data_IF_973126464163
#
_entry.id   IF_973126464163
#
_cell.length_a   1.000
_cell.length_b   1.000
_cell.length_c   1.000
_cell.angle_alpha   90.00
_cell.angle_beta   90.00
_cell.angle_gamma   90.00
#
_symmetry.space_group_name_H-M   'P 1'
#
loop_
_entity.id
_entity.type
_entity.pdbx_description
1 polymer ?
#
# COMPACT_ATOMS: atom_id res chain seq x y z
N UNK A 1 -24.76 -6.80 -4.58
CA UNK A 1 -23.74 -7.43 -5.19
C UNK A 1 -22.87 -7.19 -4.07
N UNK A 2 -21.29 -8.04 -3.21
CA UNK A 2 -20.64 -7.90 -2.24
C UNK A 2 -19.91 -7.21 -2.81
N UNK A 3 -19.21 -5.74 -2.00
CA UNK A 3 -18.07 -5.12 -2.39
C UNK A 3 -17.49 -6.10 -1.89
N UNK A 4 -15.63 -5.88 -2.72
CA UNK A 4 -14.56 -6.44 -1.86
C UNK A 4 -13.68 -5.34 -1.50
N UNK A 5 -12.83 -5.44 -0.49
CA UNK A 5 -12.29 -5.02 0.15
C UNK A 5 -10.42 -5.11 0.22
N UNK A 6 -9.74 -4.24 0.50
CA UNK A 6 -8.25 -4.56 0.15
C UNK A 6 -7.66 -4.40 1.43
N UNK A 7 -8.47 -3.82 2.54
CA UNK A 7 -7.92 -3.08 4.05
C UNK A 7 -7.98 -4.43 4.83
N UNK A 8 -6.44 -3.87 5.73
CA UNK A 8 -6.08 -4.94 6.77
C UNK A 8 -6.56 -4.33 8.23
N UNK A 9 -6.95 -5.22 9.09
CA UNK A 9 -6.78 -3.85 10.35
C UNK A 9 -5.53 -4.78 11.70
N UNK A 10 -4.60 -4.11 12.01
CA UNK A 10 -3.61 -4.05 12.81
C UNK A 10 -3.05 -4.80 12.22
N UNK A 11 -2.37 -4.76 11.19
CA UNK A 11 -1.22 -5.89 10.41
C UNK A 11 -0.11 -4.88 9.48
N UNK A 12 0.91 -5.33 10.20
CA UNK A 12 2.24 -5.26 9.03
C UNK A 12 2.39 -6.18 7.96
N UNK A 13 2.33 -5.24 6.57
CA UNK A 13 2.41 -6.32 5.56
C UNK A 13 4.28 -5.94 5.36
N UNK A 14 5.34 -7.05 5.31
CA UNK A 14 6.24 -6.78 5.83
C UNK A 14 6.75 -6.85 4.08
N UNK A 15 8.01 -6.80 3.95
CA UNK A 15 8.93 -6.21 2.76
C UNK A 15 8.84 -7.81 2.27
N UNK A 16 8.69 -7.99 0.86
CA UNK A 16 8.57 -9.17 -0.10
C UNK A 16 10.21 -10.00 0.50
N UNK A 17 10.03 -11.45 0.36
CA UNK A 17 11.47 -12.09 0.48
C UNK A 17 12.53 -12.02 -0.57
N UNK A 18 11.90 -11.57 -1.50
CA UNK A 18 12.33 -11.37 -2.90
C UNK A 18 12.35 -10.03 -3.43
N UNK A 19 12.99 -9.00 -2.45
CA UNK A 19 12.87 -7.58 -2.63
C UNK A 19 14.35 -7.66 -3.00
N UNK A 20 14.71 -6.95 -3.94
CA UNK A 20 16.31 -6.29 -4.44
C UNK A 20 17.08 -5.83 -3.78
N UNK A 21 16.44 -5.14 -2.71
CA UNK A 21 16.85 -3.81 -1.34
C UNK A 21 17.49 -4.24 -0.32
N UNK A 22 18.23 -3.50 -0.31
CA UNK A 22 18.67 -3.74 1.35
C UNK A 22 18.12 -3.14 2.77
N UNK A 23 17.80 -1.73 1.52
CA UNK A 23 17.64 -0.64 2.83
C UNK A 23 16.06 0.32 1.52
N UNK A 24 15.47 1.28 2.15
CA UNK A 24 14.27 1.42 1.52
C UNK A 24 14.94 2.65 0.45
N UNK A 25 14.24 2.69 -0.71
CA UNK A 25 14.87 3.36 -1.55
C UNK A 25 13.45 4.33 -2.47
N UNK A 26 13.18 5.66 -1.80
CA UNK A 26 12.02 6.27 -2.84
C UNK A 26 12.45 6.36 -4.03
N UNK A 27 10.74 5.74 -4.70
CA UNK A 27 10.58 4.98 -6.08
C UNK A 27 11.10 6.60 -6.84
N UNK A 28 12.04 6.27 -7.96
CA UNK A 28 12.01 7.55 -8.55
C UNK A 28 11.47 8.48 -9.43
N UNK A 29 11.47 9.35 -9.51
CA UNK A 29 10.18 10.58 -10.43
C UNK A 29 10.65 9.88 -12.01
N UNK A 30 9.44 10.20 -12.52
CA UNK A 30 9.20 9.85 -14.06
C UNK A 30 8.08 10.73 -14.56
N UNK A 31 8.31 11.64 -15.60
CA UNK A 31 7.05 12.31 -16.50
C UNK A 31 6.03 11.85 -16.15
N UNK A 32 5.71 10.45 -16.34
CA UNK A 32 4.29 9.92 -15.67
C UNK A 32 4.60 9.56 -14.38
N UNK A 33 3.37 9.96 -13.18
CA UNK A 33 3.77 9.03 -11.96
C UNK A 33 3.33 7.55 -12.08
N UNK A 34 4.44 7.29 -11.46
CA UNK A 34 4.19 5.13 -11.52
C UNK A 34 3.10 5.14 -10.12
N UNK A 35 2.67 4.12 -10.37
CA UNK A 35 1.72 3.90 -8.95
C UNK A 35 2.83 3.86 -7.83
N UNK A 36 4.16 3.31 -7.91
CA UNK A 36 4.92 3.56 -6.75
C UNK A 36 5.15 4.83 -6.06
N UNK A 37 5.24 6.17 -7.32
CA UNK A 37 5.48 7.33 -7.07
C UNK A 37 3.84 7.81 -6.07
N UNK A 38 3.13 7.28 -6.77
CA UNK A 38 1.64 7.91 -6.22
C UNK A 38 1.27 7.32 -4.72
N UNK A 39 1.56 6.09 -4.77
CA UNK A 39 1.03 5.56 -3.04
C UNK A 39 2.26 6.24 -2.26
N UNK A 40 3.55 6.14 -2.59
CA UNK A 40 4.83 7.01 -1.81
C UNK A 40 4.41 8.01 -1.36
N UNK A 41 4.34 8.99 -2.14
CA UNK A 41 3.98 10.84 -1.99
C UNK A 41 2.41 10.62 -0.85
N UNK A 42 1.19 9.88 -1.03
CA UNK A 42 -0.08 10.12 -0.10
C UNK A 42 0.51 9.49 0.94
N UNK A 43 1.33 8.30 1.01
CA UNK A 43 1.47 7.54 2.43
C UNK A 43 2.41 8.53 3.40
N UNK A 44 3.09 8.84 2.28
CA UNK A 44 4.68 9.77 3.22
C UNK A 44 3.71 11.69 3.65
N UNK A 45 3.38 11.66 3.01
CA UNK A 45 2.56 13.45 3.61
C UNK A 45 1.66 13.05 4.42
N UNK A 46 0.56 11.70 4.82
CA UNK A 46 -0.61 11.64 5.56
C UNK A 46 -0.79 10.28 5.98
N UNK A 47 0.56 9.94 7.34
CA UNK A 47 0.62 8.60 7.81
C UNK A 47 -0.63 8.04 8.52
N UNK A 48 -1.11 7.50 8.74
CA UNK A 48 -2.47 6.82 9.34
C UNK A 48 -3.89 7.67 8.79
N UNK A 49 -3.95 8.82 7.75
CA UNK A 49 -4.77 9.08 7.34
C UNK A 49 -5.67 8.30 6.57
N UNK A 50 -5.56 7.57 5.67
CA UNK A 50 -5.83 6.50 4.56
C UNK A 50 -6.16 5.34 4.76
N UNK A 51 -6.98 4.35 4.54
CA UNK A 51 -7.39 3.32 4.47
C UNK A 51 -6.59 2.53 3.02
N UNK A 52 -6.27 0.98 2.98
CA UNK A 52 -5.83 0.61 1.77
C UNK A 52 -6.85 0.77 0.55
N UNK A 53 -8.30 0.42 0.98
CA UNK A 53 -9.05 0.92 0.01
C UNK A 53 -8.83 2.59 -0.99
N UNK A 54 -8.78 3.05 -0.39
CA UNK A 54 -8.40 4.81 -0.44
C UNK A 54 -7.48 4.74 -1.26
N UNK A 55 -6.61 4.06 -1.25
CA UNK A 55 -5.35 4.91 -1.79
C UNK A 55 -5.22 3.66 -2.97
N UNK A 56 -5.51 2.34 -2.77
CA UNK A 56 -5.49 1.96 -4.66
C UNK A 56 -6.93 1.93 -5.04
N UNK A 57 -8.14 2.99 -4.31
CA UNK A 57 -8.79 3.55 -5.72
C UNK A 57 -8.07 4.69 -6.16
N UNK A 58 -7.60 5.94 -4.91
CA UNK A 58 -7.27 7.29 -5.58
C UNK A 58 -6.11 6.96 -7.10
N UNK A 59 -4.97 5.92 -6.32
CA UNK A 59 -4.32 5.65 -7.66
C UNK A 59 -4.79 5.90 -8.91
N UNK A 60 -6.19 4.53 -8.91
CA UNK A 60 -6.68 4.24 -10.12
C UNK A 60 -7.69 5.39 -10.59
N UNK A 61 -7.99 5.65 -9.67
CA UNK A 61 -8.84 7.53 -10.27
C UNK A 61 -7.98 8.40 -10.70
N UNK A 62 -6.71 8.64 -10.25
CA UNK A 62 -5.87 9.69 -11.35
C UNK A 62 -5.33 9.23 -12.24
N UNK A 63 -5.05 7.53 -12.32
CA UNK A 63 -4.61 6.95 -13.39
C UNK A 63 -5.44 7.06 -14.65
N UNK A 64 -7.11 7.27 -14.22
CA UNK A 64 -7.48 6.80 -15.50
C UNK A 64 -8.79 8.56 -15.49
N UNK A 65 -8.15 9.51 -14.93
CA UNK A 65 -8.77 10.77 -15.06
C UNK A 65 -10.06 10.45 -14.64
N UNK A 66 -10.62 10.30 -13.25
CA UNK A 66 -11.70 10.13 -13.46
C UNK A 66 -12.32 11.43 -12.12
N UNK A 67 -13.18 12.24 -12.58
CA UNK A 67 -13.61 13.27 -11.88
C UNK A 67 -14.05 12.99 -10.68
N UNK A 68 -14.14 14.20 -9.76
CA UNK A 68 -14.32 13.93 -8.67
C UNK A 68 -16.46 13.60 -7.95
N UNK A 69 -17.21 13.76 -9.61
CA UNK A 69 -18.23 14.03 -9.50
C UNK A 69 -18.61 12.38 -9.80
N UNK A 70 -17.68 12.12 -10.49
CA UNK A 70 -18.10 10.15 -10.80
C UNK A 70 -17.32 9.18 -10.11
N UNK A 71 -16.70 10.28 -8.94
CA UNK A 71 -15.49 9.20 -8.07
C UNK A 71 -16.55 8.19 -7.36
N UNK A 72 -17.59 8.74 -6.90
CA UNK A 72 -18.26 7.60 -6.12
C UNK A 72 -19.00 6.34 -6.72
N UNK A 73 -19.55 7.10 -7.85
CA UNK A 73 -19.94 5.74 -8.80
C UNK A 73 -18.72 4.44 -9.07
N UNK A 74 -17.71 5.27 -9.90
CA UNK A 74 -16.35 4.41 -10.22
C UNK A 74 -15.90 3.56 -9.03
N UNK A 75 -15.51 4.05 -7.48
CA UNK A 75 -15.32 3.50 -6.28
C UNK A 75 -16.50 1.91 -6.57
N UNK A 76 -17.72 2.29 -6.27
CA UNK A 76 -18.62 1.53 -6.13
C UNK A 76 -18.10 0.16 -7.35
N UNK A 77 -17.84 0.85 -8.45
CA UNK A 77 -17.71 -0.34 -9.56
C UNK A 77 -16.37 -1.06 -9.51
N UNK A 78 -15.65 -0.28 -9.38
CA UNK A 78 -14.23 -0.50 -8.57
C UNK A 78 -13.95 -1.92 -7.91
N UNK A 79 -14.95 -1.56 -6.67
CA UNK A 79 -14.73 -2.56 -5.75
C UNK A 79 -15.66 -3.87 -5.82
N UNK A 80 -16.53 -3.87 -6.85
CA UNK A 80 -17.82 -4.57 -7.43
C UNK A 80 -17.03 -5.93 -7.49
N UNK A 81 -15.91 -6.50 -7.79
CA UNK A 81 -14.79 -7.28 -7.91
C UNK A 81 -13.09 -7.11 -7.07
N UNK A 82 -13.02 -8.29 -6.93
CA UNK A 82 -11.48 -8.31 -6.32
C UNK A 82 -10.18 -6.99 -6.79
N UNK A 83 -9.74 -6.57 -5.66
CA UNK A 83 -8.80 -5.54 -6.19
C UNK A 83 -7.51 -6.19 -5.58
N UNK A 84 -6.02 -6.17 -6.27
CA UNK A 84 -5.03 -5.88 -5.74
C UNK A 84 -4.67 -5.13 -4.42
N UNK A 85 -4.53 -5.97 -2.93
CA UNK A 85 -4.23 -5.02 -1.99
C UNK A 85 -2.78 -4.50 -2.20
N UNK A 86 -2.75 -4.08 -1.28
CA UNK A 86 -1.11 -3.43 -0.57
C UNK A 86 0.03 -4.33 -0.64
N UNK A 87 -0.37 -5.55 -0.06
CA UNK A 87 0.65 -6.79 -0.57
C UNK A 87 1.20 -6.84 -1.69
N UNK A 88 0.51 -6.44 -3.04
CA UNK A 88 1.30 -6.41 -4.52
C UNK A 88 1.78 -4.96 -4.80
N UNK A 89 1.78 -4.16 -3.79
CA UNK A 89 2.53 -2.73 -3.93
C UNK A 89 4.13 -2.80 -4.13
N UNK A 90 4.55 -2.02 -5.32
CA UNK A 90 5.77 -1.96 -5.65
C UNK A 90 6.48 -1.55 -4.30
N UNK A 91 6.09 -1.04 -3.47
CA UNK A 91 7.08 -0.23 -2.51
C UNK A 91 7.45 -1.66 -1.49
N UNK A 92 6.70 -2.61 -1.06
CA UNK A 92 6.94 -3.49 -0.16
C UNK A 92 7.48 -4.08 -1.15
N UNK A 93 7.27 -4.52 -2.22
CA UNK A 93 8.19 -5.45 -2.83
C UNK A 93 9.31 -5.24 -3.75
N UNK A 94 9.59 -4.02 -3.77
CA UNK A 94 10.99 -3.64 -4.68
C UNK A 94 11.83 -2.32 -3.94
N UNK A 95 11.39 -1.55 -3.05
CA UNK A 95 11.82 -0.65 -2.33
C UNK A 95 11.71 -0.28 -1.01
N UNK A 96 11.50 -1.77 -0.32
CA UNK A 96 12.03 -1.62 0.77
C UNK A 96 11.16 -0.71 1.91
N UNK A 97 9.81 -1.15 1.65
CA UNK A 97 9.27 -0.23 2.75
C UNK A 97 8.04 -1.34 3.45
N UNK A 98 8.37 -1.39 4.61
CA UNK A 98 7.00 -2.01 4.96
C UNK A 98 5.86 -1.33 5.07
N UNK A 99 4.41 -1.97 5.13
CA UNK A 99 3.44 -1.07 5.13
C UNK A 99 2.39 -1.48 6.46
N UNK A 100 2.14 -0.64 7.27
CA UNK A 100 1.79 -0.62 8.41
C UNK A 100 0.09 -0.56 8.07
N UNK A 101 -0.77 -1.16 9.01
CA UNK A 101 -2.35 -1.21 9.09
C UNK A 101 -2.41 -0.64 10.73
N UNK A 102 -2.99 0.50 10.95
CA UNK A 102 -3.20 0.19 12.33
C UNK A 102 -5.13 -0.22 12.49
N UNK A 103 -5.06 -0.44 14.03
CA UNK A 103 -5.98 -1.04 14.37
C UNK A 103 -7.59 -0.15 13.91
N UNK A 104 -7.45 1.06 13.61
CA UNK A 104 -8.89 1.32 12.33
C UNK A 104 -8.19 1.38 11.11
N UNK A 105 -7.43 0.32 10.51
CA UNK A 105 -7.47 0.02 9.34
C UNK A 105 -6.67 1.12 8.47
N UNK A 106 -6.03 2.43 9.13
CA UNK A 106 -4.98 3.47 8.57
C UNK A 106 -4.32 2.88 8.38
N UNK A 107 -3.42 3.13 7.62
CA UNK A 107 -2.35 3.18 6.70
C UNK A 107 -1.11 4.28 7.00
N UNK A 108 0.40 3.50 7.01
CA UNK A 108 1.56 4.57 7.17
C UNK A 108 2.65 3.28 6.15
N UNK A 109 3.93 4.25 5.92
CA UNK A 109 4.76 3.89 5.57
C UNK A 109 5.73 3.43 5.93
N UNK A 110 7.07 2.72 6.16
CA UNK A 110 8.11 2.05 7.51
C UNK A 110 8.95 1.98 6.39
N UNK A 111 9.89 2.66 6.32
CA UNK A 111 11.82 2.09 5.92
C UNK A 111 12.07 0.56 6.65
N UNK A 112 12.35 -0.11 5.76
CA UNK A 112 12.94 -1.75 6.47
C UNK A 112 13.54 -1.13 7.12
N UNK A 113 14.41 -0.26 7.45
CA UNK A 113 16.24 0.12 8.53
C UNK A 113 15.67 0.87 9.42
N UNK A 114 14.41 1.21 9.36
CA UNK A 114 13.38 2.33 10.60
C UNK A 114 13.69 1.90 11.78
N UNK A 115 14.05 2.07 13.51
CA UNK A 115 13.44 1.64 14.41
C UNK A 115 12.05 1.12 14.77
N UNK A 116 11.29 2.27 13.66
CA UNK A 116 9.41 1.81 13.99
C UNK A 116 9.34 0.42 13.38
N UNK A 117 10.05 0.27 12.20
CA UNK A 117 9.28 -0.82 11.83
C UNK A 117 10.40 -2.25 12.26
N UNK A 118 11.28 -2.21 13.14
CA UNK A 118 11.48 -3.42 13.85
C UNK A 118 10.78 -3.45 15.25
N UNK A 119 10.05 -2.36 15.73
CA UNK A 119 9.53 -2.43 16.60
C UNK A 119 7.96 -3.17 16.05
N UNK A 120 7.84 -2.72 15.37
CA UNK A 120 6.37 -3.03 14.11
C UNK A 120 6.57 -4.78 14.09
N UNK A 121 7.83 -5.46 13.78
CA UNK A 121 8.36 -6.31 13.30
C UNK A 121 8.02 -7.47 14.58
N UNK A 122 8.52 -6.86 15.90
CA UNK A 122 8.52 -7.72 17.20
C UNK A 122 7.28 -7.56 18.21
N UNK A 123 6.66 -6.62 17.73
CA UNK A 123 5.10 -6.73 18.63
C UNK A 123 4.29 -7.33 18.20
N UNK A 124 4.21 -8.51 18.90
CA UNK A 124 3.39 -9.45 19.11
C UNK A 124 1.83 -9.33 19.02
N UNK A 125 1.63 -8.50 19.25
CA UNK A 125 0.00 -7.84 18.67
C UNK A 125 -0.42 -7.64 17.36
N UNK A 126 0.76 -7.32 17.09
CA UNK A 126 0.36 -7.00 15.62
C UNK A 126 0.26 -8.02 14.67
N UNK A 127 -0.56 -7.87 13.83
CA UNK A 127 -0.29 -9.03 12.72
C UNK A 127 0.42 -9.27 11.74
N UNK A 128 1.21 -10.30 10.98
CA UNK A 128 2.45 -10.10 9.76
C UNK A 128 1.98 -11.03 8.78
N UNK A 129 2.27 -9.63 7.83
CA UNK A 129 1.79 -10.95 5.88
C UNK A 129 3.11 -10.32 5.80
N UNK A 130 3.53 -11.30 4.55
CA UNK A 130 4.43 -10.97 3.47
C UNK A 130 4.10 -10.45 2.03
N UNK A 131 4.59 -9.26 2.06
CA UNK A 131 4.14 -8.89 0.37
C UNK A 131 4.15 -9.97 -0.12
N UNK A 132 3.77 -9.62 -1.49
CA UNK A 132 3.69 -10.78 -2.52
C UNK A 132 5.51 -10.92 -3.48
N UNK A 133 5.38 -11.72 -3.41
CA UNK A 133 6.88 -12.47 -4.65
C UNK A 133 6.83 -11.33 -5.84
N UNK A 134 7.93 -10.51 -6.55
CA UNK A 134 8.04 -10.06 -7.26
C UNK A 134 8.43 -10.77 -8.72
N UNK A 135 8.86 -12.04 -8.24
CA UNK A 135 8.94 -13.33 -9.24
C UNK A 135 7.91 -14.93 -9.20
N UNK A 136 6.81 -14.42 -10.09
CA UNK A 136 5.83 -15.81 -9.52
C UNK A 136 6.77 -17.18 -9.75
N UNK A 137 6.52 -17.97 -9.23
CA UNK A 137 7.12 -19.24 -8.90
C UNK A 137 6.36 -20.05 -9.87
#
# INVERSE_FOLDING_TARGET
MKLHTTNYTNTLIEIAEDSPVAQAQIPPEKKEKTLANLQYEKLIKSPYTYSSDDIVFECYAIKNDISENEKQEEREKFFSKGQPCLRCSPLAKKYGFGIHHNSEGKVALFPMESEEYQMLINDSSITKTKAMRSKRK
#
